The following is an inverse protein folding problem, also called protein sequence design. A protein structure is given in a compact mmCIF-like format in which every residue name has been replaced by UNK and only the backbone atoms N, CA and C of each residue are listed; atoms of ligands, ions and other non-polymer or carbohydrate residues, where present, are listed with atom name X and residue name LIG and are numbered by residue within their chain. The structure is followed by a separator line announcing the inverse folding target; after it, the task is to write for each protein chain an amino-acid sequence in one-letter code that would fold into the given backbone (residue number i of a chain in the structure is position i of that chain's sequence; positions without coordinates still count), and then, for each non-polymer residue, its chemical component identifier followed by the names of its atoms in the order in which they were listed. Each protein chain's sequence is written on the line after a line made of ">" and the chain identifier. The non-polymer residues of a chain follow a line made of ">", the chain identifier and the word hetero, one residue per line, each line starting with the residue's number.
data_IF_250480803092
#
_entry.id   IF_250480803092
#
_cell.length_a   1.000
_cell.length_b   1.000
_cell.length_c   1.000
_cell.angle_alpha   90.00
_cell.angle_beta   90.00
_cell.angle_gamma   90.00
#
_symmetry.space_group_name_H-M   'P 1'
#
loop_
_entity.id
_entity.type
_entity.pdbx_description
1 polymer ?
#
# COMPACT_ATOMS: atom_id res chain seq x y z
N UNK A 1 18.63 29.83 -18.45
CA UNK A 1 17.64 29.60 -19.24
C UNK A 1 17.86 28.18 -19.89
N UNK A 2 17.00 27.40 -19.20
CA UNK A 2 16.85 26.07 -19.03
C UNK A 2 15.89 25.17 -19.67
N UNK A 3 15.97 24.59 -20.87
CA UNK A 3 15.33 24.00 -21.96
C UNK A 3 14.48 22.98 -21.26
N UNK A 4 13.04 23.66 -20.74
CA UNK A 4 11.66 22.66 -20.12
C UNK A 4 11.89 21.50 -21.50
N UNK A 5 12.07 20.21 -21.35
CA UNK A 5 11.70 19.40 -22.20
C UNK A 5 10.10 19.08 -22.83
N UNK A 6 10.45 19.47 -23.84
CA UNK A 6 8.75 19.19 -24.26
C UNK A 6 7.88 17.92 -24.09
N UNK A 7 6.97 17.60 -24.16
CA UNK A 7 5.88 16.66 -23.76
C UNK A 7 5.38 16.44 -25.17
N UNK A 8 6.08 15.24 -26.17
CA UNK A 8 5.33 14.90 -26.87
C UNK A 8 3.77 14.33 -26.51
N UNK A 9 2.61 15.04 -26.90
CA UNK A 9 1.51 14.10 -27.08
C UNK A 9 1.20 13.33 -28.52
N UNK A 10 1.34 11.87 -27.63
CA UNK A 10 1.22 11.14 -28.76
C UNK A 10 -0.86 10.72 -28.92
N UNK A 11 -1.28 11.23 -30.34
CA UNK A 11 -2.38 11.14 -30.13
C UNK A 11 -3.07 9.74 -30.94
N UNK A 12 -3.51 9.19 -29.87
CA UNK A 12 -4.27 7.65 -30.29
C UNK A 12 -5.28 7.38 -31.75
N UNK A 13 -4.64 6.80 -32.73
CA UNK A 13 -5.46 6.35 -33.66
C UNK A 13 -6.01 5.23 -33.61
N UNK A 14 -7.23 5.29 -33.28
CA UNK A 14 -8.24 3.99 -33.35
C UNK A 14 -8.42 2.99 -33.98
N UNK A 15 -7.86 2.01 -34.46
CA UNK A 15 -7.95 0.46 -35.29
C UNK A 15 -8.74 -0.27 -34.83
N UNK A 16 -9.97 -1.14 -35.71
CA UNK A 16 -10.79 -1.95 -35.24
C UNK A 16 -10.51 -3.36 -34.43
N UNK A 17 -11.80 -4.12 -33.46
CA UNK A 17 -11.61 -4.64 -32.44
C UNK A 17 -11.54 -6.01 -32.57
N UNK A 18 -10.63 -7.08 -32.10
CA UNK A 18 -10.69 -7.88 -32.19
C UNK A 18 -10.71 -8.27 -30.54
N UNK A 19 -11.77 -8.63 -30.30
CA UNK A 19 -11.96 -9.22 -28.97
C UNK A 19 -11.33 -10.32 -28.08
N UNK A 20 -10.85 -10.73 -28.20
CA UNK A 20 -10.38 -11.54 -27.49
C UNK A 20 -9.80 -10.77 -25.68
N UNK A 21 -10.53 -10.74 -24.40
CA UNK A 21 -9.80 -10.15 -23.29
C UNK A 21 -8.49 -10.31 -23.06
N UNK A 22 -8.02 -8.65 -23.59
CA UNK A 22 -6.25 -8.27 -23.12
C UNK A 22 -6.38 -8.78 -22.39
N UNK A 23 -5.16 -9.58 -21.61
CA UNK A 23 -5.22 -10.36 -20.46
C UNK A 23 -4.11 -8.74 -20.39
N UNK A 24 -4.05 -8.07 -19.00
CA UNK A 24 -3.23 -6.80 -18.57
C UNK A 24 -1.76 -7.57 -18.32
N UNK A 25 -0.70 -7.02 -18.45
CA UNK A 25 0.21 -7.26 -17.96
C UNK A 25 0.14 -7.46 -16.61
N UNK A 26 1.30 -8.55 -15.85
CA UNK A 26 1.39 -8.51 -14.68
C UNK A 26 2.28 -7.13 -14.07
N UNK A 27 1.89 -6.97 -12.87
CA UNK A 27 2.05 -5.48 -12.44
C UNK A 27 2.12 -6.05 -10.64
N UNK A 28 3.80 -5.38 -10.64
CA UNK A 28 3.99 -5.89 -8.74
C UNK A 28 4.50 -3.87 -7.96
N UNK A 29 4.12 -3.41 -7.28
CA UNK A 29 4.85 -2.41 -7.02
C UNK A 29 6.01 -2.93 -6.74
N UNK A 30 6.82 -1.89 -7.53
CA UNK A 30 8.17 -2.23 -7.51
C UNK A 30 9.17 -0.72 -6.23
N UNK A 31 8.72 0.03 -6.07
CA UNK A 31 9.16 1.15 -5.28
C UNK A 31 8.39 2.11 -4.99
N UNK A 32 8.77 2.79 -3.84
CA UNK A 32 8.18 4.40 -3.22
C UNK A 32 9.19 5.14 -3.40
N UNK A 33 8.78 6.42 -3.35
CA UNK A 33 9.72 7.26 -3.79
C UNK A 33 10.01 8.55 -2.22
N UNK A 34 10.33 9.09 -1.92
CA UNK A 34 10.14 9.72 -0.82
C UNK A 34 11.70 10.88 -1.17
N UNK A 35 10.81 11.54 -0.75
CA UNK A 35 12.02 13.62 -0.91
C UNK A 35 11.81 13.46 0.45
N UNK A 36 13.24 13.62 1.32
CA UNK A 36 13.56 13.88 2.31
C UNK A 36 14.81 15.31 2.68
N UNK A 37 14.95 15.51 3.92
CA UNK A 37 15.33 16.66 4.34
C UNK A 37 17.32 16.01 4.56
N UNK A 38 17.25 14.38 4.89
CA UNK A 38 18.22 14.08 5.48
C UNK A 38 18.65 12.51 4.95
N UNK A 39 19.01 12.56 4.16
CA UNK A 39 19.23 11.21 3.46
C UNK A 39 19.72 9.96 4.89
N UNK A 40 21.00 10.59 5.33
CA UNK A 40 21.15 9.69 6.90
C UNK A 40 20.56 9.31 7.61
N UNK A 41 19.70 10.57 8.00
CA UNK A 41 18.69 10.12 8.79
C UNK A 41 17.60 8.79 8.70
N UNK A 42 16.70 9.40 7.32
CA UNK A 42 15.88 9.06 6.79
C UNK A 42 16.36 7.28 6.67
N UNK A 43 17.61 6.69 5.92
CA UNK A 43 18.25 5.76 5.72
C UNK A 43 18.58 5.27 7.03
N UNK A 44 18.95 5.55 8.35
CA UNK A 44 18.92 4.98 9.79
C UNK A 44 17.80 4.32 9.91
N UNK A 45 16.41 5.37 10.17
CA UNK A 45 15.18 5.20 10.66
C UNK A 45 14.80 3.90 9.74
N UNK A 46 14.55 3.92 8.32
CA UNK A 46 14.24 2.84 7.68
C UNK A 46 14.75 1.23 7.80
N UNK A 47 16.32 1.76 8.12
CA UNK A 47 17.03 -0.28 8.50
C UNK A 47 16.72 0.21 9.76
N UNK A 48 16.42 0.67 11.07
CA UNK A 48 16.66 -0.05 12.19
C UNK A 48 15.25 -0.14 12.31
N UNK A 49 13.95 0.35 12.33
CA UNK A 49 12.59 0.64 12.35
C UNK A 49 12.11 -0.35 11.59
N UNK A 50 12.12 -0.50 10.58
CA UNK A 50 11.75 -1.07 9.09
C UNK A 50 12.60 -2.15 8.92
N UNK A 51 13.89 -2.31 9.30
CA UNK A 51 14.55 -3.56 8.56
C UNK A 51 14.96 -3.28 7.13
N UNK A 52 14.88 -2.40 6.20
CA UNK A 52 15.60 -2.39 5.42
C UNK A 52 17.34 -2.28 4.89
N UNK A 53 17.65 -2.51 3.75
CA UNK A 53 18.81 -2.86 3.90
C UNK A 53 19.91 -1.66 2.37
N UNK A 54 20.63 -0.34 2.72
CA UNK A 54 20.68 0.12 1.73
C UNK A 54 21.42 -0.24 0.87
N UNK A 55 21.39 -0.21 -0.74
CA UNK A 55 21.98 -1.13 -1.69
C UNK A 55 22.31 -0.16 -2.61
N UNK A 56 23.19 -0.38 -3.95
CA UNK A 56 23.97 0.02 -4.47
C UNK A 56 22.95 1.13 -5.65
N UNK A 57 23.07 2.36 -5.57
CA UNK A 57 22.34 3.39 -6.46
C UNK A 57 23.42 3.31 -7.63
N UNK A 58 22.66 3.42 -9.08
CA UNK A 58 23.05 4.07 -10.14
C UNK A 58 23.79 4.44 -9.96
N UNK A 59 24.93 4.77 -10.87
CA UNK A 59 26.25 5.89 -10.71
C UNK A 59 25.87 7.09 -11.43
N UNK A 60 24.81 6.74 -12.43
CA UNK A 60 24.45 8.24 -13.39
C UNK A 60 23.15 9.65 -12.46
N UNK A 61 23.22 9.37 -10.89
CA UNK A 61 22.30 9.95 -10.42
C UNK A 61 23.31 10.90 -9.97
N UNK A 62 22.97 12.24 -10.22
CA UNK A 62 23.73 13.45 -10.21
C UNK A 62 23.48 14.17 -8.56
N UNK A 63 22.14 13.85 -7.72
CA UNK A 63 21.44 13.84 -6.89
C UNK A 63 21.93 13.77 -5.69
N UNK A 64 21.94 13.74 -3.89
CA UNK A 64 22.26 13.17 -3.08
C UNK A 64 20.82 12.34 -2.71
N UNK A 65 20.82 11.25 -2.62
CA UNK A 65 20.17 10.10 -2.27
C UNK A 65 20.63 8.51 -1.90
N UNK A 66 19.65 7.59 -1.50
CA UNK A 66 20.00 6.53 -1.58
C UNK A 66 18.58 5.72 -1.85
N UNK A 67 19.13 4.12 -2.06
CA UNK A 67 17.81 3.30 -2.38
C UNK A 67 17.99 2.60 -1.47
N UNK A 68 17.10 1.89 -0.59
CA UNK A 68 17.08 0.61 0.04
C UNK A 68 16.08 -0.25 -0.25
N UNK A 69 16.29 -1.45 -0.11
CA UNK A 69 15.45 -2.37 -0.28
C UNK A 69 15.43 -4.08 0.85
N UNK A 70 13.77 -4.21 1.34
CA UNK A 70 13.61 -5.23 1.72
C UNK A 70 11.81 -5.62 0.81
N UNK A 71 11.78 -6.93 1.87
CA UNK A 71 10.48 -7.36 0.96
C UNK A 71 10.31 -7.42 -0.12
N UNK A 72 10.78 -7.35 -1.14
CA UNK A 72 10.69 -7.01 -2.70
C UNK A 72 10.09 -5.90 -3.38
N UNK A 73 10.04 -4.76 -2.01
CA UNK A 73 10.26 -3.37 -2.11
C UNK A 73 11.60 -2.56 -2.53
N UNK A 74 11.65 -1.59 -3.08
CA UNK A 74 12.29 -0.18 -2.81
C UNK A 74 11.73 0.82 -2.02
N UNK A 75 12.53 1.36 -1.53
CA UNK A 75 12.82 3.07 -0.93
C UNK A 75 13.58 3.81 -1.73
N UNK A 76 13.16 4.76 -2.32
CA UNK A 76 14.10 5.75 -3.20
C UNK A 76 14.30 6.92 -2.62
N UNK A 77 15.21 7.44 -1.62
CA UNK A 77 15.06 8.46 -1.12
C UNK A 77 15.86 9.73 -2.12
N UNK A 78 15.20 11.08 -2.04
CA UNK A 78 15.73 12.08 -2.66
C UNK A 78 16.09 13.22 -1.64
N UNK A 79 17.63 13.69 -1.54
CA UNK A 79 17.48 14.58 -0.88
C UNK A 79 17.08 16.41 -1.70
N UNK A 80 16.05 17.02 -0.65
CA UNK A 80 15.89 18.40 -0.87
C UNK A 80 15.42 19.10 0.02
N UNK A 81 15.77 20.34 0.48
CA UNK A 81 15.95 21.45 1.72
C UNK A 81 13.90 21.80 1.88
N UNK A 82 13.36 21.14 0.66
CA UNK A 82 11.82 21.40 0.90
C UNK A 82 11.34 19.75 0.47
N UNK A 83 10.61 19.61 1.56
CA UNK A 83 10.11 18.24 1.58
C UNK A 83 8.25 18.99 1.41
N UNK A 84 7.26 17.90 0.95
CA UNK A 84 6.24 18.26 0.63
C UNK A 84 5.38 18.05 1.77
N UNK A 85 5.69 17.53 2.87
CA UNK A 85 5.24 17.17 3.92
C UNK A 85 5.28 17.90 5.42
N UNK A 86 4.15 18.12 6.26
CA UNK A 86 4.42 18.58 7.76
C UNK A 86 4.42 17.67 8.60
N UNK A 87 5.38 16.96 9.35
CA UNK A 87 4.68 16.21 10.84
C UNK A 87 3.54 17.03 11.73
N UNK A 88 2.71 16.65 11.27
CA UNK A 88 1.44 16.99 11.68
C UNK A 88 0.95 15.91 12.57
N UNK A 89 -0.12 16.19 13.32
CA UNK A 89 -0.69 15.02 14.48
C UNK A 89 -0.65 13.51 13.63
N UNK A 90 -0.43 12.56 13.59
CA UNK A 90 -0.83 11.20 13.38
C UNK A 90 -2.31 10.98 13.36
N UNK A 91 -2.64 10.82 11.72
CA UNK A 91 -3.97 10.77 11.60
C UNK A 91 -4.72 9.28 10.91
N UNK A 92 -4.59 8.13 11.17
CA UNK A 92 -4.99 7.02 10.73
C UNK A 92 -5.70 6.94 9.52
N UNK A 93 -6.19 8.41 9.03
CA UNK A 93 -6.99 8.20 7.64
C UNK A 93 -6.29 8.98 6.60
N UNK A 94 -4.84 9.17 6.71
CA UNK A 94 -4.29 10.01 5.82
C UNK A 94 -3.72 8.88 4.91
N UNK A 95 -3.37 9.32 3.85
CA UNK A 95 -2.52 8.85 2.40
C UNK A 95 -0.86 7.90 3.72
N UNK A 96 -0.93 6.68 3.47
CA UNK A 96 0.21 5.99 3.50
C UNK A 96 0.69 4.83 3.27
N UNK A 97 1.94 4.55 3.23
CA UNK A 97 2.05 3.22 2.51
C UNK A 97 2.54 2.13 3.96
N UNK A 98 1.41 1.39 3.87
CA UNK A 98 1.52 0.11 4.65
C UNK A 98 2.47 -1.35 4.58
N UNK A 99 2.56 -2.09 5.66
CA UNK A 99 3.39 -3.11 5.70
C UNK A 99 2.78 -3.80 6.64
N UNK A 100 2.90 -5.11 5.65
CA UNK A 100 2.77 -6.50 6.70
C UNK A 100 3.64 -7.00 7.50
N UNK A 101 3.16 -6.95 8.81
CA UNK A 101 4.56 -7.62 10.14
C UNK A 101 3.84 -9.24 10.44
N UNK A 102 4.95 -9.61 10.80
CA UNK A 102 4.52 -10.96 11.40
C UNK A 102 4.99 -10.88 12.85
N UNK A 103 5.69 -9.61 13.87
CA UNK A 103 5.81 -9.40 14.89
C UNK A 103 5.38 -7.77 15.24
N UNK A 104 4.09 -7.36 15.45
CA UNK A 104 4.20 -5.86 15.53
C UNK A 104 4.80 -4.98 16.85
N UNK A 105 4.95 -5.91 17.91
CA UNK A 105 5.23 -5.56 18.93
C UNK A 105 6.98 -5.43 19.08
N UNK A 106 8.02 -5.71 18.03
CA UNK A 106 8.91 -5.34 17.77
C UNK A 106 9.27 -3.93 16.83
N UNK A 107 8.22 -3.70 15.83
CA UNK A 107 8.56 -2.00 15.52
C UNK A 107 8.31 -1.35 16.47
N UNK A 108 6.85 -1.54 17.37
CA UNK A 108 6.91 -0.75 18.23
C UNK A 108 8.08 -0.62 19.52
N UNK A 109 8.55 -1.44 19.93
CA UNK A 109 10.17 -1.35 20.69
C UNK A 109 11.15 -0.32 19.93
N UNK A 110 10.92 -0.57 18.98
CA UNK A 110 12.31 0.27 17.83
C UNK A 110 11.53 1.56 17.41
N UNK A 111 10.11 1.89 17.75
CA UNK A 111 9.77 3.28 17.89
C UNK A 111 10.29 4.06 19.12
N UNK A 112 9.95 3.24 20.22
CA UNK A 112 9.90 3.49 21.42
C UNK A 112 11.46 3.81 21.64
N UNK A 113 12.31 2.99 21.68
CA UNK A 113 13.79 3.29 21.52
C UNK A 113 14.41 4.25 20.60
N UNK A 114 13.68 4.49 19.57
CA UNK A 114 13.65 6.25 19.04
C UNK A 114 13.05 7.26 19.00
N UNK A 115 12.24 7.18 20.54
CA UNK A 115 11.33 8.20 20.53
C UNK A 115 10.65 8.88 19.22
N UNK A 116 9.65 7.58 18.70
CA UNK A 116 8.95 8.03 17.85
C UNK A 116 7.62 7.69 18.15
N UNK A 117 6.56 8.86 18.18
CA UNK A 117 5.47 9.10 18.09
C UNK A 117 4.38 7.80 17.48
N UNK A 118 3.90 7.13 17.74
CA UNK A 118 2.88 6.16 17.23
C UNK A 118 1.34 5.68 18.10
N UNK A 119 0.33 5.65 17.30
CA UNK A 119 -1.05 5.34 17.45
C UNK A 119 -1.09 4.14 16.92
N UNK A 120 -2.19 3.31 17.87
CA UNK A 120 -2.67 1.87 17.48
C UNK A 120 -4.50 2.27 17.37
N UNK A 121 -4.97 1.29 16.20
CA UNK A 121 -6.22 0.93 15.94
C UNK A 121 -6.47 -0.87 16.20
N UNK A 122 -7.56 -1.50 16.46
CA UNK A 122 -8.35 -2.47 16.04
C UNK A 122 -9.44 -2.09 15.49
N UNK A 123 -9.27 -3.12 14.45
CA UNK A 123 -10.60 -3.12 13.34
C UNK A 123 -11.24 -4.68 13.72
N UNK A 124 -12.31 -5.50 14.31
CA UNK A 124 -13.29 -5.93 14.20
C UNK A 124 -14.12 -6.25 12.96
N UNK A 125 -14.26 -7.46 12.30
CA UNK A 125 -14.75 -8.04 11.12
C UNK A 125 -15.26 -9.08 11.35
N UNK A 126 -15.72 -10.14 11.33
CA UNK A 126 -16.50 -11.22 11.01
C UNK A 126 -16.02 -12.34 12.24
N UNK A 127 -15.59 -11.37 13.62
CA UNK A 127 -14.86 -12.27 14.37
C UNK A 127 -13.51 -12.24 13.98
N UNK A 128 -12.92 -11.62 13.25
CA UNK A 128 -11.36 -11.75 12.96
C UNK A 128 -10.98 -9.73 13.36
N UNK A 129 -9.64 -10.25 13.92
CA UNK A 129 -9.53 -8.49 14.39
C UNK A 129 -7.96 -8.45 13.60
N UNK A 130 -8.52 -7.20 13.27
CA UNK A 130 -6.83 -6.59 12.33
C UNK A 130 -6.28 -5.54 13.34
N UNK A 131 -5.11 -5.57 13.92
CA UNK A 131 -3.93 -4.64 14.26
C UNK A 131 -3.44 -3.46 13.36
N UNK A 132 -3.66 -2.40 13.81
CA UNK A 132 -3.07 -1.52 12.93
C UNK A 132 -2.18 -0.62 14.15
N UNK A 133 -0.78 -0.50 13.68
CA UNK A 133 0.09 0.57 13.95
C UNK A 133 0.15 1.92 12.98
N UNK A 134 0.39 3.11 13.28
CA UNK A 134 0.93 4.79 12.51
C UNK A 134 1.70 4.96 13.28
N UNK A 135 2.36 5.78 12.24
CA UNK A 135 3.57 6.17 12.68
C UNK A 135 4.39 7.47 12.01
N UNK A 136 4.83 8.83 11.97
CA UNK A 136 5.42 9.22 10.65
C UNK A 136 7.26 8.76 10.67
N UNK A 137 7.16 8.84 9.43
CA UNK A 137 8.96 8.84 9.11
C UNK A 137 9.56 9.98 9.96
N UNK A 138 10.93 10.32 9.54
CA UNK A 138 11.96 11.20 10.04
C UNK A 138 11.06 12.47 9.41
N UNK A 139 10.69 12.49 8.25
CA UNK A 139 9.96 13.83 7.35
C UNK A 139 8.19 13.89 7.05
N UNK A 140 7.86 12.90 7.92
CA UNK A 140 6.70 13.20 8.24
C UNK A 140 5.57 12.48 7.49
N UNK A 141 6.50 11.43 6.57
CA UNK A 141 5.72 10.54 6.19
C UNK A 141 4.83 9.75 6.64
N UNK A 142 3.28 8.68 6.32
CA UNK A 142 3.13 7.81 7.04
C UNK A 142 3.35 6.60 6.98
N UNK A 143 3.46 5.93 7.57
CA UNK A 143 3.69 4.13 7.79
C UNK A 143 2.66 3.98 8.54
N UNK A 144 2.16 2.86 7.83
CA UNK A 144 1.26 1.60 8.73
C UNK A 144 1.90 0.50 8.59
N UNK A 145 2.02 -0.25 10.35
CA UNK A 145 2.15 -1.88 9.79
C UNK A 145 0.50 -2.17 10.03
N UNK A 146 0.36 -2.91 9.52
CA UNK A 146 -0.93 -4.04 9.31
C UNK A 146 -0.74 -5.40 9.38
N UNK A 147 -1.63 -6.04 10.35
CA UNK A 147 -2.05 -7.52 9.89
C UNK A 147 -3.63 -7.92 8.95
N UNK A 148 -3.39 -7.03 7.89
CA UNK A 148 -4.67 -6.81 7.47
C UNK A 148 -4.72 -8.01 6.26
N UNK A 149 -3.96 -8.84 5.97
CA UNK A 149 -3.86 -9.95 5.30
C UNK A 149 -5.18 -11.03 6.08
N UNK A 150 -5.51 -11.02 7.39
CA UNK A 150 -6.06 -12.02 7.77
C UNK A 150 -7.37 -11.79 7.66
N UNK A 151 -7.66 -10.71 6.88
CA UNK A 151 -9.59 -10.10 6.44
C UNK A 151 -9.10 -11.18 4.88
N UNK A 152 -10.45 -11.46 4.50
CA UNK A 152 -10.39 -12.03 3.34
C UNK A 152 -10.90 -11.25 2.07
N UNK A 153 -9.55 -11.30 1.22
CA UNK A 153 -9.97 -10.25 0.00
C UNK A 153 -11.18 -10.77 -0.90
N UNK A 154 -12.05 -10.40 -0.58
CA UNK A 154 -13.47 -10.22 -1.50
C UNK A 154 -13.77 -9.28 -2.49
N UNK A 155 -13.50 -9.93 -3.77
CA UNK A 155 -13.75 -8.89 -4.94
C UNK A 155 -15.90 -8.86 -4.89
N UNK A 156 -16.28 -7.76 -5.05
CA UNK A 156 -17.09 -7.15 -4.97
C UNK A 156 -17.98 -6.86 -6.41
N UNK A 157 -17.30 -7.24 -7.82
CA UNK A 157 -18.00 -7.38 -8.82
C UNK A 157 -18.51 -9.27 -8.20
N UNK A 158 -18.26 -10.07 -7.99
CA UNK A 158 -18.61 -11.55 -7.41
C UNK A 158 -19.81 -11.51 -6.69
N UNK A 159 -19.90 -10.01 -5.73
CA UNK A 159 -21.08 -10.53 -4.94
C UNK A 159 -22.20 -9.00 -5.04
N UNK A 160 -23.15 -9.32 -6.30
CA UNK A 160 -23.66 -7.80 -6.03
C UNK A 160 -23.82 -7.10 -4.65
N UNK A 161 -22.90 -5.77 -4.24
CA UNK A 161 -23.62 -4.94 -3.77
C UNK A 161 -25.13 -4.09 -3.53
N UNK A 162 -25.77 -4.07 -2.71
CA UNK A 162 -26.88 -3.11 -2.27
C UNK A 162 -26.18 -2.12 -1.88
N UNK A 163 -25.71 -1.03 -2.73
CA UNK A 163 -25.11 -0.06 -2.41
C UNK A 163 -26.49 0.85 -1.48
N UNK A 164 -26.31 1.36 -0.48
CA UNK A 164 -27.20 1.93 0.47
C UNK A 164 -27.72 3.21 -0.46
N UNK A 165 -28.82 3.12 -0.47
CA UNK A 165 -29.60 4.06 -1.39
C UNK A 165 -30.14 4.97 -0.63
N UNK A 166 -29.35 6.47 -0.76
CA UNK A 166 -29.42 7.62 -0.60
C UNK A 166 -31.10 8.14 -0.50
N UNK A 167 -32.37 7.46 -0.07
CA UNK A 167 -33.50 7.56 -0.47
C UNK A 167 -34.41 7.61 0.92
N UNK A 168 -34.76 8.51 1.26
CA UNK A 168 -35.89 8.93 2.46
C UNK A 168 -36.79 8.05 2.44
N UNK A 169 -37.32 6.90 3.74
CA UNK A 169 -38.77 6.65 4.61
C UNK A 169 -39.37 5.65 3.00
N UNK A 170 -39.25 4.21 3.12
CA UNK A 170 -40.67 3.95 3.97
C UNK A 170 -40.77 2.44 4.29
N UNK A 171 -41.24 1.70 5.31
CA UNK A 171 -41.52 0.74 6.01
C UNK A 171 -41.78 -0.24 4.70
N UNK A 172 -40.99 -1.26 4.86
CA UNK A 172 -42.02 -2.62 5.13
C UNK A 172 -41.42 -4.16 5.54
N UNK A 173 -41.80 -4.72 6.75
CA UNK A 173 -41.19 -5.85 7.03
C UNK A 173 -41.57 -6.70 6.03
N UNK A 174 -40.71 -8.35 6.14
CA UNK A 174 -40.74 -9.72 5.93
C UNK A 174 -39.62 -10.59 6.46
N UNK A 175 -40.66 -11.16 7.46
CA UNK A 175 -39.28 -12.30 7.58
C UNK A 175 -39.20 -13.39 6.53
N UNK A 176 -37.86 -14.11 6.64
CA UNK A 176 -37.95 -15.83 5.73
C UNK A 176 -36.55 -15.45 4.98
N UNK A 177 -35.51 -16.28 5.39
CA UNK A 177 -34.81 -17.32 4.86
C UNK A 177 -34.14 -16.86 3.79
N UNK A 178 -32.61 -17.16 3.52
CA UNK A 178 -31.83 -18.02 2.79
C UNK A 178 -30.25 -18.27 2.96
N UNK A 179 -30.27 -19.58 3.05
CA UNK A 179 -28.62 -19.78 3.02
C UNK A 179 -27.36 -19.60 2.16
N UNK A 180 -26.31 -19.11 2.75
CA UNK A 180 -25.04 -19.53 2.28
C UNK A 180 -24.81 -18.95 0.87
N UNK A 181 -24.87 -17.49 0.97
CA UNK A 181 -23.89 -16.83 0.13
C UNK A 181 -21.95 -17.28 0.01
N UNK A 182 -21.71 -17.30 1.09
CA UNK A 182 -20.30 -17.28 1.78
C UNK A 182 -19.45 -18.35 0.92
N UNK A 183 -20.08 -19.10 0.18
CA UNK A 183 -19.13 -20.27 -0.33
C UNK A 183 -18.66 -19.84 -2.09
N UNK A 184 -19.45 -18.82 -2.42
CA UNK A 184 -19.34 -18.41 -3.82
C UNK A 184 -17.78 -17.37 -3.86
N UNK A 185 -18.13 -16.19 -2.65
CA UNK A 185 -17.10 -15.14 -2.09
C UNK A 185 -16.25 -15.72 -1.62
N UNK A 186 -15.92 -17.04 -0.87
CA UNK A 186 -15.09 -17.66 -0.64
C UNK A 186 -13.99 -18.32 -1.42
N UNK A 187 -14.34 -18.51 -2.55
CA UNK A 187 -13.77 -19.59 -3.76
C UNK A 187 -12.77 -18.26 -4.53
N UNK A 188 -13.59 -17.29 -4.78
CA UNK A 188 -12.83 -16.00 -5.29
C UNK A 188 -11.84 -15.29 -4.89
N UNK A 189 -11.61 -15.25 -3.35
CA UNK A 189 -10.68 -14.66 -2.69
C UNK A 189 -9.28 -16.35 -2.48
N UNK A 190 -10.02 -16.79 -2.42
CA UNK A 190 -8.47 -17.95 -2.79
C UNK A 190 -7.75 -17.72 -3.75
N UNK A 191 -8.76 -17.61 -5.07
CA UNK A 191 -8.17 -17.15 -6.56
C UNK A 191 -7.39 -16.29 -6.30
N UNK A 192 -7.74 -15.20 -5.82
CA UNK A 192 -7.01 -13.93 -5.78
C UNK A 192 -5.53 -13.89 -5.09
N UNK A 193 -6.05 -15.00 -4.06
CA UNK A 193 -4.17 -14.86 -3.17
C UNK A 193 -3.48 -15.72 -4.22
N UNK A 194 -4.02 -17.04 -4.83
CA UNK A 194 -3.19 -17.99 -5.55
C UNK A 194 -2.63 -17.59 -6.86
N UNK A 195 -3.53 -16.28 -7.71
CA UNK A 195 -3.40 -15.70 -8.28
C UNK A 195 -1.53 -15.01 -8.23
N UNK A 196 -2.20 -13.97 -7.03
CA UNK A 196 -1.19 -12.88 -6.95
C UNK A 196 0.15 -14.05 -6.00
N UNK A 197 0.62 -15.24 -5.90
CA UNK A 197 1.54 -15.98 -5.35
C UNK A 197 2.46 -16.14 -7.01
N UNK A 198 1.36 -16.84 -7.89
CA UNK A 198 1.91 -17.04 -9.05
C UNK A 198 2.60 -16.31 -9.99
N UNK A 199 1.72 -15.04 -10.09
CA UNK A 199 2.41 -13.83 -10.49
C UNK A 199 3.57 -13.02 -9.91
N UNK A 200 3.62 -13.50 -8.98
CA UNK A 200 4.80 -13.21 -8.08
C UNK A 200 6.07 -14.17 -8.30
N UNK A 201 5.69 -15.57 -8.76
CA UNK A 201 6.61 -16.29 -8.74
C UNK A 201 7.17 -16.20 -10.30
N UNK A 202 6.52 -15.94 -11.43
CA UNK A 202 6.87 -15.26 -12.38
C UNK A 202 7.47 -13.91 -13.32
N UNK A 203 7.53 -13.11 -12.09
CA UNK A 203 8.02 -11.73 -12.13
C UNK A 203 9.64 -12.47 -11.64
N UNK A 204 9.56 -13.13 -11.02
CA UNK A 204 11.33 -13.47 -10.42
C UNK A 204 11.78 -14.01 -10.66
N UNK A 205 11.53 -14.73 -11.96
CA UNK A 205 12.74 -15.60 -13.03
C UNK A 205 13.07 -14.16 -13.85
#
# INVERSE_FOLDING_TARGET
>A
MGSVGEIEEMQWLSSPTSTSPTTLPSLSLNHVSFVCKSVSKSVRFYEEVLGFVLIKRPSSFNFEGAWLFNYGIGIHLLESESVPTKKEKINPKDNHISFQCSDMKQVMRKLEEMNIEYVTAVVEEGGVEVDQLFFHDPDGYMVEICNCQNLPVLPLSSCPLKLPNSGRNHAFSSLYGKRSREAACSGMAALMMENLVIDLLDISI
#
